data_IF_988808807235
#
_entry.id   IF_988808807235
#
_cell.length_a   1.000
_cell.length_b   1.000
_cell.length_c   1.000
_cell.angle_alpha   90.00
_cell.angle_beta   90.00
_cell.angle_gamma   90.00
#
_symmetry.space_group_name_H-M   'P 1'
#
loop_
_entity.id
_entity.type
_entity.pdbx_description
1 polymer ?
#
# COMPACT_ATOMS: atom_id res chain seq x y z
N UNK A 1 0.11 10.82 10.49
CA UNK A 1 0.65 9.29 10.60
C UNK A 1 1.94 9.31 9.88
N UNK A 2 3.43 9.03 10.50
CA UNK A 2 4.50 8.77 9.52
C UNK A 2 3.79 8.26 8.43
N UNK A 3 4.79 7.95 7.38
CA UNK A 3 4.74 7.39 6.26
C UNK A 3 5.26 5.81 6.57
N UNK A 4 6.21 5.96 7.44
CA UNK A 4 6.56 4.36 7.53
C UNK A 4 6.21 3.79 8.84
N UNK A 5 5.56 4.51 9.42
CA UNK A 5 4.77 4.76 10.33
C UNK A 5 3.70 3.52 10.01
N UNK A 6 3.00 4.12 9.27
CA UNK A 6 2.30 3.49 7.85
C UNK A 6 2.27 2.31 7.56
N UNK A 7 3.38 2.33 6.67
CA UNK A 7 4.07 1.31 6.08
C UNK A 7 4.22 0.10 6.84
N UNK A 8 4.61 0.25 7.80
CA UNK A 8 5.19 -1.02 8.94
C UNK A 8 4.14 -1.84 9.68
N UNK A 9 3.04 -0.89 10.15
CA UNK A 9 1.15 -1.06 10.51
C UNK A 9 0.77 -2.36 9.49
N UNK A 10 0.59 -1.86 8.32
CA UNK A 10 0.18 -2.32 7.07
C UNK A 10 0.76 -3.72 6.92
N UNK A 11 2.28 -3.78 6.89
CA UNK A 11 3.18 -4.95 6.44
C UNK A 11 2.88 -6.25 7.39
N UNK A 12 2.57 -5.62 8.80
CA UNK A 12 2.43 -6.48 10.12
C UNK A 12 0.78 -6.94 9.66
N UNK A 13 0.19 -5.74 9.63
CA UNK A 13 -1.38 -6.50 9.51
C UNK A 13 -1.78 -7.49 8.46
N UNK A 14 -0.91 -6.97 7.49
CA UNK A 14 -1.02 -8.18 6.19
C UNK A 14 -0.55 -9.63 6.10
N UNK A 15 0.54 -9.48 6.84
CA UNK A 15 1.86 -10.75 6.77
C UNK A 15 2.86 -10.38 5.50
N UNK A 16 3.00 -8.99 5.01
CA UNK A 16 4.01 -8.75 3.68
C UNK A 16 5.00 -10.11 3.33
N UNK A 17 5.86 -10.13 4.64
CA UNK A 17 6.84 -10.62 4.53
C UNK A 17 6.49 -12.18 4.22
N UNK A 18 5.77 -12.65 4.27
CA UNK A 18 5.38 -14.13 4.72
C UNK A 18 5.34 -14.72 2.66
N UNK A 19 5.46 -13.28 2.04
CA UNK A 19 5.04 -13.40 0.36
C UNK A 19 5.39 -13.31 -0.62
N UNK A 20 6.40 -13.82 -1.77
CA UNK A 20 6.63 -13.65 -2.40
C UNK A 20 6.19 -13.18 -3.53
N UNK A 21 6.18 -12.09 -4.07
CA UNK A 21 5.39 -11.16 -5.16
C UNK A 21 6.10 -11.01 -5.81
N UNK A 22 5.57 -10.80 -7.38
CA UNK A 22 6.45 -10.48 -8.63
C UNK A 22 6.91 -9.04 -8.09
N UNK A 23 6.34 -8.04 -7.41
CA UNK A 23 6.63 -6.64 -7.42
C UNK A 23 6.86 -6.79 -5.62
N UNK A 24 7.41 -4.99 -5.77
CA UNK A 24 7.66 -4.89 -4.07
C UNK A 24 6.57 -4.70 -3.24
N UNK A 25 6.17 -4.85 -2.12
CA UNK A 25 5.48 -4.80 -0.92
C UNK A 25 5.94 -3.90 -0.26
N UNK A 26 4.62 -2.64 0.00
CA UNK A 26 5.32 -1.59 1.37
C UNK A 26 5.39 -0.25 0.36
N UNK A 27 5.97 0.56 0.86
CA UNK A 27 5.92 1.98 0.28
C UNK A 27 7.13 2.23 -0.96
N UNK A 28 5.79 1.88 -2.38
CA UNK A 28 6.64 1.98 -3.43
C UNK A 28 7.57 3.38 -3.95
N UNK A 29 6.87 4.41 -3.85
CA UNK A 29 7.74 5.61 -3.77
C UNK A 29 7.21 6.82 -2.36
N UNK A 30 8.40 6.88 -2.36
CA UNK A 30 8.17 8.20 -1.07
C UNK A 30 7.64 9.49 -1.38
N UNK A 31 6.91 10.10 -0.07
CA UNK A 31 6.11 11.10 -0.20
C UNK A 31 6.10 11.92 0.56
N UNK A 32 4.89 12.96 1.08
CA UNK A 32 5.53 13.14 2.33
C UNK A 32 5.31 13.05 3.14
N UNK A 33 6.35 12.82 4.43
CA UNK A 33 6.02 12.22 5.55
C UNK A 33 4.88 12.06 6.40
N UNK A 34 4.13 12.80 6.35
CA UNK A 34 3.04 13.34 7.45
C UNK A 34 1.47 12.83 6.24
N UNK A 35 1.19 11.75 6.55
CA UNK A 35 0.00 11.55 6.06
C UNK A 35 -1.18 11.85 6.40
N UNK A 36 -2.32 12.11 5.71
CA UNK A 36 -3.46 13.06 6.24
C UNK A 36 -4.64 12.35 5.33
N UNK A 37 -4.37 11.87 3.99
CA UNK A 37 -5.27 11.56 3.60
C UNK A 37 -4.70 9.92 2.87
N UNK A 38 -5.28 9.24 2.97
CA UNK A 38 -4.95 7.95 1.78
C UNK A 38 -6.29 7.76 0.77
N UNK A 39 -5.35 7.27 -0.47
CA UNK A 39 -6.82 6.78 -1.99
C UNK A 39 -6.35 5.58 -1.86
N UNK A 40 -7.05 4.30 -1.85
CA UNK A 40 -7.24 3.50 -2.69
C UNK A 40 -7.17 3.35 -4.14
N UNK A 41 -6.45 2.94 -4.99
CA UNK A 41 -6.54 2.82 -6.69
C UNK A 41 -6.65 1.21 -6.86
N UNK A 42 -7.12 0.63 -7.68
CA UNK A 42 -6.79 -0.60 -8.48
C UNK A 42 -6.11 -0.07 -9.47
N UNK A 43 -5.32 -0.66 -10.04
CA UNK A 43 -4.56 -0.28 -11.67
C UNK A 43 -4.96 -1.50 -12.39
N UNK A 44 -5.76 -1.08 -13.08
CA UNK A 44 -6.84 -2.25 -14.53
C UNK A 44 -7.27 -2.76 -14.12
N UNK A 45 -8.51 -2.22 -13.85
CA UNK A 45 -9.87 -2.26 -14.49
C UNK A 45 -10.77 -1.40 -14.67
N UNK A 46 -11.05 -0.56 -15.73
CA UNK A 46 -12.29 -0.37 -16.15
C UNK A 46 -13.28 -1.41 -16.59
N UNK A 47 -14.81 -1.44 -15.26
CA UNK A 47 -15.88 -2.15 -16.11
C UNK A 47 -16.06 -3.43 -15.26
N UNK A 48 -16.21 -3.27 -13.98
CA UNK A 48 -17.57 -4.59 -13.38
C UNK A 48 -18.88 -4.14 -13.51
N UNK A 49 -19.29 -3.42 -14.24
CA UNK A 49 -20.80 -2.78 -14.56
C UNK A 49 -21.07 -4.06 -15.33
N UNK A 50 -21.80 -5.60 -15.12
CA UNK A 50 -22.68 -6.16 -15.73
C UNK A 50 -23.96 -6.32 -14.73
#
# INVERSE_FOLDING_TARGET
MNNHELERLINEKLNTAAFSDYGPNGLQVEGRDKVQKNYHRRDGKPGAAG
#
